data_IF_839604822349
#
_entry.id   IF_839604822349
#
_cell.length_a   1.000
_cell.length_b   1.000
_cell.length_c   1.000
_cell.angle_alpha   90.00
_cell.angle_beta   90.00
_cell.angle_gamma   90.00
#
_symmetry.space_group_name_H-M   'P 1'
#
loop_
_entity.id
_entity.type
_entity.pdbx_description
1 polymer ?
#
# COMPACT_ATOMS: atom_id res chain seq x y z
N UNK A 1 0.06 -121.42 -28.30
CA UNK A 1 -1.05 -120.98 -27.53
C UNK A 1 -0.60 -119.76 -26.94
N UNK A 2 -0.57 -118.19 -27.46
CA UNK A 2 -0.13 -117.09 -26.87
C UNK A 2 -1.04 -116.74 -25.51
N UNK A 3 -0.19 -116.35 -24.54
CA UNK A 3 -0.51 -115.50 -23.79
C UNK A 3 -0.73 -113.96 -23.33
N UNK A 4 -1.13 -113.11 -23.49
CA UNK A 4 -0.21 -111.72 -23.77
C UNK A 4 0.02 -111.03 -22.41
N UNK A 5 1.33 -110.25 -22.83
CA UNK A 5 1.69 -109.86 -21.29
C UNK A 5 0.43 -108.44 -20.82
N UNK A 6 0.24 -108.08 -19.24
CA UNK A 6 -0.49 -107.10 -18.75
C UNK A 6 0.53 -106.04 -18.98
N UNK A 7 -0.71 -104.61 -19.19
CA UNK A 7 0.11 -102.89 -20.04
C UNK A 7 0.71 -102.33 -19.06
N UNK A 8 1.78 -101.88 -19.41
CA UNK A 8 2.88 -100.80 -18.53
C UNK A 8 1.66 -100.14 -18.11
N UNK A 9 1.54 -99.78 -16.80
CA UNK A 9 0.49 -98.71 -15.92
C UNK A 9 1.85 -97.43 -15.62
N UNK A 10 1.12 -96.45 -15.86
CA UNK A 10 2.03 -95.09 -16.10
C UNK A 10 2.78 -94.91 -14.30
N UNK A 11 3.61 -93.84 -14.68
CA UNK A 11 4.15 -93.41 -13.16
C UNK A 11 3.33 -92.19 -12.81
N UNK A 12 3.17 -92.24 -11.54
CA UNK A 12 2.29 -91.60 -10.79
C UNK A 12 2.70 -90.46 -10.31
N UNK A 13 2.66 -89.05 -10.63
CA UNK A 13 3.62 -88.08 -10.32
C UNK A 13 3.15 -87.77 -8.76
N UNK A 14 4.36 -88.29 -7.57
CA UNK A 14 4.11 -87.46 -6.29
C UNK A 14 3.75 -85.86 -5.71
N UNK A 15 2.83 -85.97 -5.37
CA UNK A 15 2.78 -84.63 -5.12
C UNK A 15 3.15 -83.80 -3.50
N UNK A 16 4.20 -82.96 -3.47
CA UNK A 16 4.59 -82.57 -1.92
C UNK A 16 2.97 -81.98 -1.31
N UNK A 17 3.72 -82.90 0.44
CA UNK A 17 2.80 -82.43 1.07
C UNK A 17 2.42 -80.67 1.35
N UNK A 18 1.22 -80.62 2.26
CA UNK A 18 0.85 -78.94 1.63
C UNK A 18 1.74 -77.97 3.30
N UNK A 19 1.90 -77.05 3.16
CA UNK A 19 2.96 -76.37 4.42
C UNK A 19 2.66 -76.13 5.63
N UNK A 20 2.97 -76.46 6.94
CA UNK A 20 2.68 -76.72 7.88
C UNK A 20 1.90 -74.83 8.36
N UNK A 21 1.14 -74.70 9.17
CA UNK A 21 0.18 -73.40 9.48
C UNK A 21 1.62 -72.54 10.07
N UNK A 22 2.23 -71.39 9.48
CA UNK A 22 3.22 -70.51 10.33
C UNK A 22 2.27 -69.80 11.32
N UNK A 23 3.08 -69.78 12.70
CA UNK A 23 2.56 -69.12 14.04
C UNK A 23 2.46 -67.66 14.21
N UNK A 24 1.72 -67.29 14.98
CA UNK A 24 1.22 -65.70 15.08
C UNK A 24 2.87 -64.93 15.07
N UNK A 25 2.45 -64.68 13.82
CA UNK A 25 3.20 -62.79 13.70
C UNK A 25 2.16 -61.85 13.96
N UNK A 26 2.77 -61.16 15.25
CA UNK A 26 1.94 -59.99 15.37
C UNK A 26 1.55 -58.95 14.37
N UNK A 27 0.57 -58.67 14.21
CA UNK A 27 0.00 -57.67 13.01
C UNK A 27 0.72 -56.58 13.51
N UNK A 28 2.27 -56.08 13.03
CA UNK A 28 2.32 -54.31 12.94
C UNK A 28 1.59 -53.94 12.04
N UNK A 29 0.39 -52.74 12.74
CA UNK A 29 -0.44 -51.84 12.15
C UNK A 29 0.68 -50.90 11.14
N UNK A 30 -0.40 -50.40 9.87
CA UNK A 30 0.75 -49.73 8.60
C UNK A 30 1.04 -48.49 9.67
N UNK A 31 2.11 -48.07 9.86
CA UNK A 31 2.67 -46.30 9.92
C UNK A 31 2.34 -45.97 9.00
N UNK A 32 1.93 -44.91 9.10
CA UNK A 32 1.22 -43.68 7.78
C UNK A 32 2.51 -42.85 7.50
N UNK A 33 2.66 -43.49 6.15
CA UNK A 33 3.89 -42.39 5.45
C UNK A 33 3.88 -41.02 6.10
N UNK A 34 4.39 -40.34 6.63
CA UNK A 34 5.29 -39.14 6.51
C UNK A 34 4.97 -38.08 5.43
N UNK A 35 3.93 -37.35 5.27
CA UNK A 35 3.72 -36.32 4.33
C UNK A 35 4.83 -35.44 4.78
N UNK A 36 5.97 -35.60 3.16
CA UNK A 36 7.10 -34.17 3.04
C UNK A 36 6.23 -32.99 3.49
N UNK A 37 6.03 -32.65 4.24
CA UNK A 37 5.90 -30.98 4.86
C UNK A 37 6.41 -30.23 3.55
N UNK A 38 5.82 -29.09 3.11
CA UNK A 38 5.87 -28.17 1.62
C UNK A 38 6.76 -27.16 2.45
N UNK A 39 8.56 -27.34 1.81
CA UNK A 39 9.40 -26.46 2.73
C UNK A 39 9.12 -25.07 1.76
N UNK A 40 8.39 -25.16 0.61
CA UNK A 40 7.82 -23.65 0.01
C UNK A 40 7.29 -22.83 1.00
N UNK A 41 6.84 -22.74 2.25
CA UNK A 41 6.54 -21.61 2.92
C UNK A 41 7.33 -21.55 4.54
N UNK A 42 8.64 -22.74 4.30
CA UNK A 42 9.56 -21.62 5.33
C UNK A 42 10.92 -21.05 4.53
N UNK A 43 10.53 -21.08 2.88
CA UNK A 43 11.63 -20.19 1.88
C UNK A 43 10.70 -19.29 2.01
N UNK A 44 9.63 -19.25 1.80
CA UNK A 44 8.74 -17.82 1.77
C UNK A 44 8.78 -17.10 2.79
N UNK A 45 8.85 -17.85 3.77
CA UNK A 45 8.81 -16.66 5.36
C UNK A 45 11.02 -16.55 5.49
N UNK A 46 11.49 -17.10 4.98
CA UNK A 46 12.95 -16.75 4.99
C UNK A 46 13.30 -15.45 3.86
N UNK A 47 12.26 -15.35 2.59
CA UNK A 47 12.59 -14.59 1.82
C UNK A 47 11.79 -13.37 1.75
N UNK A 48 10.79 -13.21 2.78
CA UNK A 48 10.47 -12.46 3.46
C UNK A 48 10.81 -11.70 4.40
N UNK A 49 11.16 -12.60 5.37
CA UNK A 49 12.33 -11.49 6.49
C UNK A 49 13.54 -11.23 5.83
N UNK A 50 14.37 -11.44 4.90
CA UNK A 50 15.36 -10.91 4.41
C UNK A 50 14.91 -9.70 3.59
N UNK A 51 13.50 -9.89 2.50
CA UNK A 51 13.10 -8.60 2.02
C UNK A 51 12.91 -7.56 3.34
N UNK A 52 11.81 -7.72 4.45
CA UNK A 52 11.81 -7.12 5.47
C UNK A 52 12.75 -6.53 6.12
N UNK A 53 14.16 -7.36 6.22
CA UNK A 53 15.43 -6.66 6.94
C UNK A 53 16.25 -5.53 5.72
N UNK A 54 16.01 -6.00 4.32
CA UNK A 54 16.77 -5.02 3.47
C UNK A 54 16.07 -3.56 3.56
N UNK A 55 14.37 -3.81 3.56
CA UNK A 55 13.84 -2.78 3.42
C UNK A 55 13.86 -1.77 4.63
N UNK A 56 13.87 -2.61 5.46
CA UNK A 56 13.90 -2.14 7.52
C UNK A 56 15.58 -1.18 7.89
N UNK A 57 16.13 -1.16 6.49
CA UNK A 57 17.82 -0.54 6.74
C UNK A 57 17.78 1.09 5.99
N UNK A 58 16.29 1.54 5.37
CA UNK A 58 15.91 2.92 5.42
C UNK A 58 15.32 3.25 6.58
N UNK A 59 15.90 4.66 7.16
CA UNK A 59 16.32 4.71 8.27
C UNK A 59 15.15 5.40 9.55
N UNK A 60 14.18 5.66 8.65
CA UNK A 60 12.58 6.37 8.65
C UNK A 60 11.80 5.16 9.10
N UNK A 61 11.52 3.91 8.79
CA UNK A 61 10.79 3.32 9.03
C UNK A 61 10.89 1.79 9.71
N UNK A 62 12.00 1.96 9.97
CA UNK A 62 12.50 0.76 11.39
C UNK A 62 11.48 1.00 12.67
N UNK A 63 11.40 2.46 13.09
CA UNK A 63 10.25 1.99 14.62
C UNK A 63 9.05 1.67 13.97
N UNK A 64 8.38 1.99 12.79
CA UNK A 64 6.79 1.53 13.04
C UNK A 64 7.33 0.03 11.95
N UNK A 65 8.24 -0.69 11.67
CA UNK A 65 8.37 -2.49 11.18
C UNK A 65 8.72 -2.70 12.73
N UNK A 66 9.70 -2.29 13.67
CA UNK A 66 9.56 -2.51 14.78
C UNK A 66 8.60 -2.98 15.95
N UNK A 67 7.72 -2.11 15.89
CA UNK A 67 6.07 -2.33 16.66
C UNK A 67 5.56 -3.21 15.97
N UNK A 68 5.25 -3.02 14.73
CA UNK A 68 4.44 -4.10 14.26
C UNK A 68 4.94 -5.20 14.34
N UNK A 69 6.43 -6.29 14.14
CA UNK A 69 7.17 -7.20 14.99
C UNK A 69 6.68 -7.58 16.33
N UNK A 70 6.83 -6.32 17.15
CA UNK A 70 6.33 -6.74 18.64
C UNK A 70 5.27 -7.00 18.78
N UNK A 71 4.14 -6.50 18.07
CA UNK A 71 3.14 -7.16 17.61
C UNK A 71 2.68 -8.10 18.01
N UNK A 72 2.96 -8.26 16.62
CA UNK A 72 2.81 -10.03 15.94
C UNK A 72 3.56 -10.75 16.88
N UNK A 73 4.84 -10.51 17.40
CA UNK A 73 5.33 -11.58 18.55
C UNK A 73 4.22 -11.82 19.99
N UNK A 74 3.83 -10.48 20.34
CA UNK A 74 2.88 -10.89 21.03
C UNK A 74 1.64 -11.58 20.75
N UNK A 75 0.80 -11.61 19.55
CA UNK A 75 0.01 -11.97 18.88
C UNK A 75 0.03 -13.55 18.75
N UNK A 76 1.41 -13.55 18.69
CA UNK A 76 1.79 -15.01 18.40
C UNK A 76 1.41 -15.80 19.43
N UNK A 77 2.36 -15.02 20.66
CA UNK A 77 2.15 -15.82 21.93
C UNK A 77 0.59 -15.81 22.50
N UNK A 78 0.28 -15.38 22.06
CA UNK A 78 -1.52 -15.47 22.66
C UNK A 78 -2.32 -16.43 21.77
N UNK A 79 -1.48 -17.17 20.58
CA UNK A 79 -1.95 -18.31 19.65
C UNK A 79 -1.87 -20.10 20.14
N UNK A 80 -0.90 -19.73 21.46
CA UNK A 80 -0.34 -21.40 21.48
C UNK A 80 0.29 -22.05 20.16
N UNK A 81 1.25 -21.11 19.47
CA UNK A 81 1.81 -21.84 18.39
C UNK A 81 3.02 -22.24 18.89
N UNK A 82 3.67 -23.30 18.43
CA UNK A 82 4.69 -24.26 19.88
C UNK A 82 5.74 -23.37 19.88
N UNK A 83 6.15 -23.74 21.40
CA UNK A 83 6.62 -23.40 22.66
C UNK A 83 8.27 -22.77 21.85
N UNK A 84 8.21 -23.80 20.72
CA UNK A 84 10.25 -23.47 20.41
C UNK A 84 10.13 -22.26 19.37
N UNK A 85 9.36 -21.92 18.45
CA UNK A 85 9.07 -20.55 17.68
C UNK A 85 8.98 -19.08 18.46
N UNK A 86 8.28 -18.86 19.45
CA UNK A 86 8.30 -17.64 19.92
C UNK A 86 9.49 -17.42 21.15
N UNK A 87 10.11 -18.42 21.79
CA UNK A 87 11.62 -17.82 22.46
C UNK A 87 12.58 -17.84 21.62
N UNK A 88 12.51 -18.42 20.31
CA UNK A 88 13.67 -17.69 18.75
C UNK A 88 13.04 -16.93 18.62
N UNK A 89 11.77 -16.06 18.57
CA UNK A 89 11.59 -15.04 17.74
C UNK A 89 11.65 -13.94 18.86
N UNK A 90 11.59 -14.09 20.48
CA UNK A 90 11.80 -13.01 21.21
C UNK A 90 13.35 -12.92 21.39
N UNK A 91 14.07 -13.90 21.51
CA UNK A 91 15.67 -14.16 21.45
C UNK A 91 16.07 -13.07 20.19
N UNK A 92 15.99 -13.16 19.18
CA UNK A 92 16.19 -13.03 17.78
C UNK A 92 15.82 -11.08 17.64
N UNK A 93 14.40 -10.74 18.36
CA UNK A 93 13.84 -9.88 18.32
C UNK A 93 14.92 -8.57 19.12
N UNK A 94 14.94 -9.34 20.41
CA UNK A 94 16.09 -8.58 21.44
C UNK A 94 17.08 -8.02 21.42
N UNK A 95 17.83 -9.42 20.53
CA UNK A 95 19.53 -8.94 20.20
C UNK A 95 19.24 -7.98 18.90
N UNK A 96 17.88 -8.11 17.90
CA UNK A 96 17.88 -6.95 16.94
C UNK A 96 17.79 -5.25 17.41
N UNK A 97 16.67 -5.69 18.41
CA UNK A 97 16.76 -4.22 18.82
C UNK A 97 17.96 -3.60 19.86
N UNK A 98 18.52 -4.61 20.13
CA UNK A 98 19.99 -4.06 20.69
C UNK A 98 20.71 -3.43 19.88
N UNK A 99 20.93 -4.60 18.79
CA UNK A 99 21.90 -3.60 17.87
C UNK A 99 21.66 -2.60 17.14
N UNK A 100 20.11 -3.01 16.80
CA UNK A 100 19.58 -1.20 16.63
C UNK A 100 20.06 0.14 16.98
N UNK A 101 19.95 -0.29 18.34
CA UNK A 101 20.38 1.02 19.33
C UNK A 101 21.59 1.24 19.11
N UNK A 102 22.55 0.28 19.38
CA UNK A 102 23.82 -0.08 18.86
C UNK A 102 24.36 0.73 17.94
N UNK A 103 23.77 0.77 16.97
CA UNK A 103 23.80 1.39 15.40
C UNK A 103 23.03 2.48 15.58
N UNK A 104 22.33 3.04 16.21
CA UNK A 104 21.99 4.53 16.06
C UNK A 104 23.01 5.60 16.99
N UNK A 105 23.17 4.94 18.04
CA UNK A 105 24.67 5.62 19.00
C UNK A 105 25.68 5.94 18.06
N UNK A 106 26.17 4.65 17.25
CA UNK A 106 27.33 4.82 16.86
C UNK A 106 26.62 5.40 14.93
N UNK A 107 25.99 5.42 14.88
CA UNK A 107 26.00 6.66 13.29
C UNK A 107 25.64 8.18 13.96
N UNK A 108 25.05 8.34 15.07
CA UNK A 108 24.76 9.46 15.39
C UNK A 108 26.14 9.97 15.97
N UNK A 109 27.19 9.50 16.40
CA UNK A 109 28.21 9.51 16.73
C UNK A 109 29.63 10.01 15.61
N UNK A 110 29.25 8.72 14.17
CA UNK A 110 30.03 9.41 13.39
C UNK A 110 30.10 10.44 12.61
N UNK A 111 28.76 10.78 11.92
CA UNK A 111 27.97 12.17 11.91
C UNK A 111 28.93 13.25 12.36
N UNK A 112 28.37 13.60 13.86
CA UNK A 112 29.16 14.49 14.62
C UNK A 112 30.66 14.48 14.38
N UNK A 113 30.97 13.83 14.10
CA UNK A 113 32.94 13.81 13.76
C UNK A 113 33.38 14.32 12.37
N UNK A 114 32.06 14.42 11.58
CA UNK A 114 32.56 14.95 10.28
C UNK A 114 32.73 16.47 10.44
N UNK A 115 31.91 17.12 11.03
CA UNK A 115 31.75 18.59 11.19
C UNK A 115 33.09 19.46 11.84
N UNK A 116 34.12 18.89 12.66
CA UNK A 116 34.99 19.64 13.48
C UNK A 116 36.31 19.91 12.91
N UNK A 117 36.21 19.80 11.49
CA UNK A 117 37.30 20.07 10.89
C UNK A 117 37.73 20.53 9.65
N UNK A 118 36.89 21.97 9.38
CA UNK A 118 37.50 22.94 8.30
C UNK A 118 37.09 24.71 8.56
N UNK A 119 38.01 25.21 9.12
CA UNK A 119 38.21 26.15 9.22
C UNK A 119 39.97 26.36 8.53
N UNK A 120 40.02 27.45 7.72
CA UNK A 120 40.52 28.42 8.20
C UNK A 120 39.84 29.74 6.96
N UNK A 121 39.88 31.09 7.84
CA UNK A 121 39.67 32.27 7.00
C UNK A 121 40.39 32.18 5.31
N UNK A 122 39.47 33.43 4.67
CA UNK A 122 40.41 33.99 3.78
C UNK A 122 39.39 35.11 3.68
N UNK A 123 40.30 35.97 3.76
CA UNK A 123 40.51 37.36 3.30
C UNK A 123 39.71 37.97 2.20
N UNK A 124 38.98 38.91 2.77
CA UNK A 124 37.94 40.25 1.97
C UNK A 124 38.98 40.56 0.94
N UNK A 125 39.09 40.68 -0.21
CA UNK A 125 39.46 42.14 -1.27
C UNK A 125 38.40 42.27 -1.90
N UNK A 126 38.32 43.59 -1.66
CA UNK A 126 37.34 44.47 -2.67
C UNK A 126 37.50 44.79 -3.98
N UNK A 127 37.42 44.44 -5.25
CA UNK A 127 37.92 45.64 -6.23
C UNK A 127 36.47 44.76 -7.96
N UNK A 128 35.88 46.16 -8.25
CA UNK A 128 35.55 46.63 -9.47
C UNK A 128 35.54 48.15 -9.17
N UNK A 129 35.45 48.86 -10.37
CA UNK A 129 34.53 48.49 -11.53
C UNK A 129 35.38 48.63 -12.76
N UNK A 130 34.33 48.13 -13.96
CA UNK A 130 34.15 48.15 -15.36
C UNK A 130 34.81 48.24 -16.71
N UNK A 131 34.31 48.60 -18.06
CA UNK A 131 33.41 48.19 -18.78
C UNK A 131 33.92 47.61 -19.63
N UNK A 132 32.76 46.89 -20.51
CA UNK A 132 32.61 46.77 -22.39
C UNK A 132 31.90 45.78 -22.35
N UNK A 133 30.33 45.86 -22.75
CA UNK A 133 29.82 46.66 -23.75
C UNK A 133 29.86 46.08 -25.29
N UNK A 134 29.05 45.13 -25.44
CA UNK A 134 28.47 44.96 -27.04
C UNK A 134 27.07 44.29 -26.45
N UNK A 135 25.91 45.00 -26.96
CA UNK A 135 24.89 44.87 -27.65
C UNK A 135 24.72 45.74 -29.15
N UNK A 136 24.11 45.13 -29.92
CA UNK A 136 22.93 45.21 -30.00
C UNK A 136 21.83 44.12 -30.96
N UNK A 137 20.57 43.80 -30.73
CA UNK A 137 19.42 44.00 -31.35
C UNK A 137 18.82 42.67 -32.02
N UNK A 138 17.74 41.94 -31.48
CA UNK A 138 16.31 42.30 -32.10
C UNK A 138 15.96 41.01 -32.69
N UNK A 139 15.49 39.98 -33.14
CA UNK A 139 13.94 40.19 -33.13
C UNK A 139 13.00 39.37 -33.15
N UNK A 140 11.92 38.84 -32.56
CA UNK A 140 11.20 37.52 -32.33
C UNK A 140 10.42 37.04 -33.18
N UNK A 141 9.75 35.65 -33.73
CA UNK A 141 9.03 34.96 -33.76
C UNK A 141 8.28 34.38 -33.04
N UNK A 142 6.69 34.13 -33.56
CA UNK A 142 5.88 33.35 -32.62
C UNK A 142 5.23 31.86 -33.49
N UNK A 143 4.56 30.90 -32.83
CA UNK A 143 3.85 30.29 -33.93
C UNK A 143 4.01 28.91 -33.88
N UNK A 144 3.63 27.74 -33.69
CA UNK A 144 1.84 28.02 -33.73
C UNK A 144 1.11 26.66 -33.05
N UNK A 145 -0.05 27.23 -32.94
CA UNK A 145 -1.52 26.84 -32.36
C UNK A 145 -1.93 25.84 -33.73
N UNK A 146 -1.98 24.58 -33.57
CA UNK A 146 -2.98 23.54 -34.49
C UNK A 146 -3.97 23.51 -34.19
N UNK A 147 -5.28 24.16 -34.47
CA UNK A 147 -6.20 23.96 -34.48
C UNK A 147 -6.77 22.96 -35.69
N UNK A 148 -7.26 22.09 -35.34
CA UNK A 148 -7.96 21.01 -36.44
C UNK A 148 -9.33 20.71 -36.33
N UNK A 149 -10.67 20.75 -36.72
CA UNK A 149 -11.74 21.03 -37.17
C UNK A 149 -12.93 20.73 -36.18
N UNK A 150 -14.06 21.25 -36.13
CA UNK A 150 -15.17 20.50 -35.87
C UNK A 150 -15.70 20.66 -36.95
N UNK A 151 -16.66 19.97 -37.44
CA UNK A 151 -17.48 19.30 -39.38
C UNK A 151 -18.78 19.18 -38.54
N UNK A 152 -19.78 20.18 -39.29
CA UNK A 152 -21.08 20.42 -38.80
C UNK A 152 -21.86 20.14 -40.35
N UNK A 153 -22.99 19.22 -40.52
CA UNK A 153 -24.03 19.39 -40.80
C UNK A 153 -24.37 17.77 -41.76
N UNK A 154 -25.43 17.13 -41.10
CA UNK A 154 -27.03 16.98 -41.54
C UNK A 154 -26.98 16.39 -42.56
N UNK A 155 -28.24 15.82 -43.38
CA UNK A 155 -29.29 15.54 -42.32
C UNK A 155 -30.21 14.51 -42.41
N UNK A 156 -31.21 14.03 -41.80
CA UNK A 156 -32.83 13.82 -41.28
C UNK A 156 -33.07 12.81 -42.53
N UNK A 157 -33.59 11.71 -41.72
CA UNK A 157 -34.93 11.16 -41.51
C UNK A 157 -35.63 10.57 -40.79
N UNK A 158 -36.72 10.91 -40.68
CA UNK A 158 -37.81 10.29 -39.74
C UNK A 158 -39.51 11.01 -41.04
N UNK A 159 -39.92 10.02 -40.81
CA UNK A 159 -41.51 9.22 -40.15
C UNK A 159 -41.89 7.88 -39.59
N UNK A 160 -42.33 7.29 -38.72
CA UNK A 160 -43.66 6.90 -38.70
C UNK A 160 -44.24 5.91 -39.36
N UNK A 161 -45.21 5.17 -38.30
CA UNK A 161 -46.12 4.84 -36.99
C UNK A 161 -46.42 3.27 -36.79
N UNK A 162 -45.82 2.72 -36.16
CA UNK A 162 -47.20 1.77 -35.22
C UNK A 162 -47.25 1.89 -33.80
N UNK A 163 -48.52 2.24 -33.30
CA UNK A 163 -49.50 1.60 -32.31
C UNK A 163 -48.81 0.90 -30.71
N UNK A 164 -48.83 1.40 -29.55
CA UNK A 164 -49.99 1.02 -28.81
C UNK A 164 -50.03 -0.07 -28.50
N UNK A 165 -49.46 -0.11 -27.40
CA UNK A 165 -49.63 -1.29 -25.87
C UNK A 165 -49.89 -0.22 -24.70
N UNK A 166 -51.03 0.05 -24.30
CA UNK A 166 -51.62 0.62 -22.99
C UNK A 166 -51.91 -1.29 -22.03
N UNK A 167 -51.80 -0.70 -20.91
CA UNK A 167 -50.78 -0.11 -19.61
C UNK A 167 -50.38 -1.00 -18.88
N UNK A 168 -49.16 -1.30 -18.42
CA UNK A 168 -49.18 -1.58 -16.89
C UNK A 168 -47.86 -0.45 -16.53
N UNK A 169 -48.99 -0.09 -15.49
CA UNK A 169 -48.66 0.41 -13.93
C UNK A 169 -47.79 -0.07 -13.03
N UNK A 170 -46.64 0.53 -13.86
CA UNK A 170 -45.12 0.13 -13.49
C UNK A 170 -45.21 1.25 -12.20
N UNK A 171 -45.30 1.20 -10.70
CA UNK A 171 -44.98 2.27 -10.10
C UNK A 171 -43.93 2.60 -9.95
N UNK A 172 -43.59 3.84 -10.38
CA UNK A 172 -42.04 4.77 -10.67
C UNK A 172 -41.07 4.46 -9.50
N UNK A 173 -40.00 3.80 -9.29
CA UNK A 173 -39.14 3.43 -8.39
C UNK A 173 -39.30 5.31 -7.22
N UNK A 174 -40.10 4.66 -6.08
CA UNK A 174 -39.35 6.49 -5.71
C UNK A 174 -38.00 6.88 -6.13
N UNK A 175 -37.83 7.90 -6.09
CA UNK A 175 -36.36 8.37 -6.46
C UNK A 175 -35.46 8.40 -5.25
N UNK A 176 -34.22 8.22 -6.02
CA UNK A 176 -33.14 7.38 -5.27
C UNK A 176 -32.91 7.41 -3.83
N UNK A 177 -33.43 6.96 -2.73
CA UNK A 177 -32.34 7.39 -1.50
C UNK A 177 -31.44 7.12 -1.49
N UNK A 178 -30.22 8.31 -1.36
CA UNK A 178 -29.20 8.26 -1.47
C UNK A 178 -27.75 7.38 -1.36
N UNK A 179 -27.37 6.82 -2.39
CA UNK A 179 -27.22 5.70 -2.23
C UNK A 179 -25.91 5.00 -1.30
N UNK A 180 -25.86 3.87 -0.48
CA UNK A 180 -25.47 3.37 0.49
C UNK A 180 -23.78 3.74 0.43
N UNK A 181 -22.76 3.54 -0.71
CA UNK A 181 -21.75 4.17 -1.09
C UNK A 181 -21.19 5.76 -1.18
N UNK A 182 -21.97 6.37 -1.10
CA UNK A 182 -22.69 8.12 -1.20
C UNK A 182 -22.30 8.61 -0.04
N UNK A 183 -23.04 7.81 1.42
CA UNK A 183 -23.27 8.11 2.58
C UNK A 183 -21.91 7.59 3.05
N UNK A 184 -21.27 6.28 2.92
CA UNK A 184 -20.15 5.82 3.18
C UNK A 184 -18.75 6.92 2.93
N UNK A 185 -18.97 7.23 1.69
CA UNK A 185 -17.99 8.35 1.46
C UNK A 185 -18.11 9.87 2.29
N UNK A 186 -19.26 10.15 2.18
CA UNK A 186 -19.43 10.87 3.37
C UNK A 186 -19.36 10.97 4.80
N UNK A 187 -19.38 9.95 4.87
CA UNK A 187 -18.97 9.61 6.92
C UNK A 187 -17.23 9.44 6.73
N UNK A 188 -16.52 8.98 5.69
CA UNK A 188 -15.39 8.96 5.65
C UNK A 188 -14.92 10.64 5.15
N UNK A 189 -15.13 11.27 4.61
CA UNK A 189 -15.32 12.71 4.29
C UNK A 189 -14.76 13.03 5.63
N UNK A 190 -15.84 13.44 6.36
CA UNK A 190 -15.71 14.03 7.45
C UNK A 190 -14.67 13.46 8.57
N UNK A 191 -14.40 12.04 8.84
CA UNK A 191 -13.41 11.34 9.66
C UNK A 191 -12.24 11.94 8.77
N UNK A 192 -11.69 12.01 7.59
CA UNK A 192 -10.48 13.01 7.01
C UNK A 192 -10.40 14.05 7.42
N UNK A 193 -11.89 15.16 7.29
CA UNK A 193 -11.23 16.42 7.44
C UNK A 193 -11.15 16.89 8.84
N UNK A 194 -11.50 16.02 9.77
CA UNK A 194 -11.81 16.71 11.53
C UNK A 194 -10.28 16.19 11.84
N UNK A 195 -9.86 14.31 11.67
CA UNK A 195 -8.22 13.86 12.34
C UNK A 195 -7.51 14.12 11.22
N UNK A 196 -7.62 14.69 9.89
CA UNK A 196 -6.20 14.54 9.10
C UNK A 196 -6.40 16.83 8.45
N UNK A 197 -7.51 17.50 8.36
CA UNK A 197 -7.50 18.31 8.29
C UNK A 197 -7.51 18.76 6.84
N UNK A 198 -7.80 17.60 6.15
CA UNK A 198 -7.51 17.92 4.36
C UNK A 198 -8.09 19.15 3.78
N UNK A 199 -7.37 19.41 2.80
CA UNK A 199 -8.48 20.59 1.86
C UNK A 199 -10.01 19.65 1.22
N UNK A 200 -10.50 20.66 0.40
CA UNK A 200 -11.36 19.76 -0.28
C UNK A 200 -11.03 18.83 -1.38
N UNK A 201 -10.16 18.86 -2.45
CA UNK A 201 -9.22 19.01 -3.71
C UNK A 201 -8.52 17.17 -2.41
N UNK A 202 -8.10 17.50 -1.76
CA UNK A 202 -6.98 16.30 -1.14
C UNK A 202 -8.01 15.26 -0.59
N UNK A 203 -8.96 15.82 0.00
CA UNK A 203 -10.02 14.98 0.37
C UNK A 203 -10.83 14.10 -0.83
N UNK A 204 -11.37 14.66 -1.68
CA UNK A 204 -11.22 13.91 -2.97
C UNK A 204 -11.01 13.25 -3.44
N UNK A 205 -9.25 13.31 -3.18
CA UNK A 205 -8.33 12.64 -4.05
C UNK A 205 -8.02 11.36 -3.15
N UNK A 206 -8.13 11.32 -2.08
CA UNK A 206 -8.26 10.54 -0.56
C UNK A 206 -9.49 9.34 -0.38
N UNK A 207 -9.96 9.76 -1.07
CA UNK A 207 -11.80 9.05 -0.94
C UNK A 207 -11.51 8.23 -2.61
N UNK A 208 -10.94 8.87 -3.57
CA UNK A 208 -11.08 8.11 -5.01
C UNK A 208 -9.65 7.52 -5.37
N UNK A 209 -8.21 7.54 -4.69
CA UNK A 209 -7.53 6.79 -4.58
C UNK A 209 -7.21 5.41 -4.67
N UNK A 210 -6.59 4.69 -5.38
CA UNK A 210 -6.69 3.52 -5.43
C UNK A 210 -5.53 2.42 -4.20
N UNK A 211 -4.82 3.20 -3.75
CA UNK A 211 -4.66 2.99 -2.35
C UNK A 211 -5.16 3.55 -0.87
N UNK A 212 -6.25 4.04 -0.96
CA UNK A 212 -7.28 5.15 -0.25
C UNK A 212 -8.87 3.93 -0.45
N UNK A 213 -9.70 4.75 -0.07
CA UNK A 213 -10.98 4.41 0.05
C UNK A 213 -11.59 3.84 -1.22
N UNK A 214 -11.11 4.19 -2.40
CA UNK A 214 -11.65 3.59 -3.49
C UNK A 214 -12.68 3.65 -4.05
N UNK A 215 -13.39 4.86 -3.28
CA UNK A 215 -15.12 5.39 -3.81
C UNK A 215 -14.95 5.32 -5.24
N UNK A 216 -15.95 5.08 -5.77
CA UNK A 216 -16.44 6.22 -7.21
C UNK A 216 -16.32 7.31 -6.91
N UNK A 217 -15.97 8.01 -8.38
CA UNK A 217 -15.68 9.78 -8.55
C UNK A 217 -16.72 9.81 -8.15
N UNK A 218 -18.05 9.80 -8.60
CA UNK A 218 -19.53 10.66 -7.91
C UNK A 218 -19.83 10.54 -6.54
N UNK A 219 -19.57 9.03 -6.14
CA UNK A 219 -19.45 9.38 -4.31
C UNK A 219 -18.71 9.77 -3.54
N UNK A 220 -17.04 9.93 -4.11
CA UNK A 220 -16.52 11.02 -3.52
C UNK A 220 -16.83 12.45 -3.82
N UNK A 221 -17.19 12.44 -5.07
CA UNK A 221 -18.17 14.25 -5.15
C UNK A 221 -18.85 14.64 -4.46
N UNK A 222 -20.11 13.91 -4.50
CA UNK A 222 -21.26 13.78 -3.26
C UNK A 222 -20.82 14.39 -2.03
N UNK A 223 -19.89 13.70 -1.40
CA UNK A 223 -19.17 13.47 0.59
C UNK A 223 -18.32 14.98 0.02
N UNK A 224 -17.82 15.29 -0.55
CA UNK A 224 -16.60 16.52 -0.47
C UNK A 224 -17.40 18.09 -0.68
N UNK A 225 -18.99 17.72 -1.77
CA UNK A 225 -19.67 18.62 -1.60
C UNK A 225 -20.89 18.79 -0.23
N UNK A 226 -21.18 17.53 0.45
CA UNK A 226 -22.30 17.69 1.58
C UNK A 226 -21.35 17.32 2.78
N UNK A 227 -19.93 17.11 2.59
CA UNK A 227 -19.27 17.56 4.27
C UNK A 227 -19.39 18.92 4.96
N UNK A 228 -19.57 18.77 6.39
CA UNK A 228 -19.79 19.99 6.65
C UNK A 228 -18.53 20.12 7.36
N UNK A 229 -17.38 20.16 6.54
CA UNK A 229 -16.09 20.64 7.13
C UNK A 229 -16.29 22.33 6.78
N UNK A 230 -15.44 22.78 8.01
CA UNK A 230 -14.71 24.25 8.18
C UNK A 230 -13.18 24.05 7.03
N UNK A 231 -13.21 24.96 5.75
CA UNK A 231 -12.00 24.68 5.18
C UNK A 231 -10.78 25.25 5.27
N UNK A 232 -11.37 26.36 5.89
CA UNK A 232 -10.08 27.75 7.08
C UNK A 232 -9.93 27.10 7.82
N UNK A 233 -10.82 26.53 9.17
CA UNK A 233 -10.13 25.83 10.28
C UNK A 233 -9.31 24.53 10.09
N UNK A 234 -9.27 23.62 8.85
CA UNK A 234 -8.76 22.48 8.36
C UNK A 234 -6.98 23.44 7.90
N UNK A 235 -7.00 24.48 7.14
CA UNK A 235 -6.26 25.02 5.99
C UNK A 235 -5.30 25.91 7.46
N UNK A 236 -5.98 26.28 8.71
CA UNK A 236 -5.50 26.79 9.82
C UNK A 236 -4.78 25.88 10.73
N UNK A 237 -5.01 24.59 10.39
CA UNK A 237 -4.59 23.71 11.51
C UNK A 237 -3.59 22.97 11.00
N UNK A 238 -3.41 22.51 9.34
CA UNK A 238 -2.56 22.41 9.11
C UNK A 238 -1.22 23.26 8.98
N UNK A 239 -1.66 24.49 8.99
CA UNK A 239 -0.41 25.78 8.77
C UNK A 239 0.33 25.43 10.36
N UNK A 240 -0.72 25.39 11.56
CA UNK A 240 0.31 25.01 12.68
C UNK A 240 0.81 23.70 13.02
N UNK A 241 0.62 22.93 11.64
CA UNK A 241 1.38 21.51 12.44
C UNK A 241 2.43 21.63 11.45
N UNK A 242 2.83 22.50 10.15
CA UNK A 242 3.84 22.48 9.54
C UNK A 242 4.52 23.66 10.27
N UNK A 243 4.17 24.60 10.80
CA UNK A 243 4.71 25.76 11.78
C UNK A 243 5.52 25.07 13.59
N UNK A 244 4.91 23.98 13.70
CA UNK A 244 5.33 23.58 15.11
C UNK A 244 6.10 22.29 14.66
N UNK A 245 6.23 21.65 13.58
CA UNK A 245 6.46 20.37 13.70
C UNK A 245 8.32 20.32 12.30
N UNK A 246 7.61 21.47 11.65
CA UNK A 246 8.31 21.69 10.34
C UNK A 246 9.34 22.60 10.66
N UNK A 247 8.78 23.89 11.53
CA UNK A 247 9.98 24.77 11.75
C UNK A 247 9.60 26.15 9.97
N UNK A 248 8.54 26.34 9.36
CA UNK A 248 8.18 26.55 8.07
C UNK A 248 8.12 27.77 8.31
N UNK A 249 8.36 28.72 7.56
CA UNK A 249 7.81 29.87 7.48
C UNK A 249 6.82 30.58 7.11
N UNK A 250 6.12 31.43 7.42
CA UNK A 250 4.63 31.65 7.08
C UNK A 250 4.23 31.55 5.37
N UNK A 251 5.47 32.05 4.60
CA UNK A 251 5.32 32.10 3.11
C UNK A 251 4.98 30.71 2.52
N UNK A 252 6.54 29.93 3.38
CA UNK A 252 6.70 28.64 3.02
C UNK A 252 5.30 27.90 3.34
N UNK A 253 4.56 28.14 4.24
CA UNK A 253 3.17 26.84 4.72
C UNK A 253 2.13 27.39 3.55
N UNK A 254 2.08 28.59 3.49
CA UNK A 254 1.51 29.07 2.18
C UNK A 254 1.41 28.55 0.97
N UNK A 255 1.97 28.33 0.36
CA UNK A 255 3.04 27.98 -0.93
C UNK A 255 2.98 26.29 -0.79
N UNK A 256 3.12 25.83 0.69
CA UNK A 256 2.41 24.53 0.93
C UNK A 256 1.47 23.49 0.96
N UNK A 257 0.13 24.66 1.07
CA UNK A 257 -0.97 24.75 1.21
C UNK A 257 -1.57 24.76 0.25
N UNK A 258 -1.13 25.51 -0.49
CA UNK A 258 -1.70 25.71 -1.98
C UNK A 258 -1.01 24.79 -3.05
N UNK A 259 0.10 24.15 -2.70
CA UNK A 259 0.71 23.42 -4.02
C UNK A 259 0.02 22.42 -3.89
N UNK A 260 0.16 22.02 -5.73
CA UNK A 260 -0.74 20.85 -6.75
C UNK A 260 -0.04 19.47 -5.68
N UNK A 261 0.76 19.55 -5.31
CA UNK A 261 1.43 18.05 -4.88
C UNK A 261 1.39 18.18 -3.04
N UNK A 262 1.21 19.04 -2.51
CA UNK A 262 0.84 19.72 -1.05
C UNK A 262 -0.40 18.91 -0.90
N UNK A 263 -0.89 20.39 0.28
CA UNK A 263 -2.31 19.80 0.75
C UNK A 263 -3.44 20.33 -0.12
N UNK A 264 -3.19 20.93 -1.43
CA UNK A 264 -4.39 21.91 -2.17
C UNK A 264 -5.84 22.69 -1.67
N UNK A 265 -5.10 23.39 -0.69
CA UNK A 265 -6.16 24.19 -0.48
C UNK A 265 -6.30 25.25 -1.45
N UNK A 266 -7.66 26.14 -0.93
CA UNK A 266 -7.58 27.41 -2.40
C UNK A 266 -6.46 28.50 -1.49
N UNK A 267 -6.40 29.28 -2.35
CA UNK A 267 -5.46 30.74 -2.21
C UNK A 267 -6.08 31.46 -1.10
N UNK A 268 -7.45 31.30 -1.11
CA UNK A 268 -8.23 32.61 0.33
C UNK A 268 -8.08 31.78 1.15
N UNK A 269 -8.22 30.12 1.49
CA UNK A 269 -8.18 29.49 2.76
C UNK A 269 -6.53 29.76 3.17
N UNK A 270 -5.66 29.14 2.46
CA UNK A 270 -4.28 29.24 2.99
C UNK A 270 -4.22 30.67 3.25
N UNK A 271 -4.26 32.02 2.47
CA UNK A 271 -4.06 33.45 3.35
C UNK A 271 -5.07 33.60 4.14
N UNK A 272 -5.81 32.90 4.76
CA UNK A 272 -7.08 32.61 6.47
C UNK A 272 -6.11 31.98 7.26
N UNK A 273 -5.39 30.62 6.53
CA UNK A 273 -4.80 30.34 7.39
C UNK A 273 -3.59 31.16 7.91
N UNK A 274 -2.73 31.92 7.38
CA UNK A 274 -1.56 32.59 7.43
C UNK A 274 -1.68 33.82 8.84
N UNK A 275 -2.80 34.47 8.46
CA UNK A 275 -3.48 35.25 9.09
C UNK A 275 -3.94 35.25 10.39
N UNK A 276 -4.15 33.94 10.38
CA UNK A 276 -4.30 33.38 11.42
C UNK A 276 -3.78 32.59 12.44
N UNK A 277 -2.42 32.44 12.11
CA UNK A 277 -1.64 31.32 12.36
C UNK A 277 -1.18 31.38 13.52
N UNK A 278 -0.40 32.63 13.96
CA UNK A 278 -0.48 33.07 15.44
C UNK A 278 -1.60 33.76 16.11
N UNK A 279 -2.82 33.51 16.26
CA UNK A 279 -3.80 33.55 17.54
C UNK A 279 -3.83 32.90 18.56
#
# INVERSE_FOLDING_TARGET
>A
MTTPLPPEGGSQPSFPPPPAPYGSATAQAPQPARSPRPAGLAIAALVVGIVAFLVGLVPVFGALVGIAAVVLGVLALRRHLSKGFAITGIGLGGIAVLSSIAMTIGFGAAMNSVSDDAAPAITVETSAPAPAAETPTAEPAPAQTEAAPVETAAPVETPAPVQEAEPVEEVAPEAPAVPVEYTSALIKAASYSEMLHMSKAGLFGQLTSEYGEQFSPEAAQYAVDNVAADWNANALAKAKDYQSQMAMSPEAIRDQLTSEYGEQFTAEEADFAILHLND
#
